data_IF_197042129945
#
_entry.id   IF_197042129945
#
_cell.length_a   1.000
_cell.length_b   1.000
_cell.length_c   1.000
_cell.angle_alpha   90.00
_cell.angle_beta   90.00
_cell.angle_gamma   90.00
#
_symmetry.space_group_name_H-M   'P 1'
#
loop_
_entity.id
_entity.type
_entity.pdbx_description
1 polymer ?
#
# COMPACT_ATOMS: atom_id res chain seq x y z
N UNK A 1 8.86 -3.31 19.80
CA UNK A 1 7.75 -2.88 20.98
C UNK A 1 8.41 -1.55 20.25
N UNK A 2 7.99 -0.77 20.11
CA UNK A 2 7.78 0.44 19.59
C UNK A 2 8.12 1.95 20.35
N UNK A 3 8.50 2.70 20.27
CA UNK A 3 8.50 4.29 20.80
C UNK A 3 8.44 5.43 20.47
N UNK A 4 7.56 4.78 19.56
CA UNK A 4 6.79 5.98 18.50
C UNK A 4 5.83 7.61 19.28
N UNK A 5 6.35 8.27 19.36
CA UNK A 5 5.65 9.52 19.86
C UNK A 5 3.99 9.53 19.28
N UNK A 6 3.23 9.76 20.25
CA UNK A 6 1.38 10.13 19.44
C UNK A 6 1.96 10.67 18.26
N UNK A 7 2.35 11.73 17.79
CA UNK A 7 2.40 12.66 16.41
C UNK A 7 2.89 11.09 15.16
N UNK A 8 3.94 10.76 15.82
CA UNK A 8 4.74 9.91 14.61
C UNK A 8 3.43 8.74 14.71
N UNK A 9 3.14 8.39 15.99
CA UNK A 9 1.81 6.97 15.20
C UNK A 9 0.86 7.43 14.74
N UNK A 10 0.12 8.63 14.42
CA UNK A 10 -0.90 9.32 13.53
C UNK A 10 0.05 9.28 12.19
N UNK A 11 1.09 10.04 11.85
CA UNK A 11 1.56 10.32 10.61
C UNK A 11 1.76 8.39 10.52
N UNK A 12 1.77 7.52 10.69
CA UNK A 12 2.68 5.77 10.36
C UNK A 12 0.82 5.61 9.85
N UNK A 13 -0.07 4.84 10.83
CA UNK A 13 -1.49 5.23 10.71
C UNK A 13 -1.73 5.93 9.21
N UNK A 14 -1.22 7.10 9.42
CA UNK A 14 -2.33 8.03 8.22
C UNK A 14 -1.26 6.98 6.57
N UNK A 15 -0.24 7.04 6.84
CA UNK A 15 0.37 6.40 5.53
C UNK A 15 0.33 4.56 5.38
N UNK A 16 -0.30 4.33 6.50
CA UNK A 16 -0.54 2.63 5.69
C UNK A 16 -1.93 2.78 5.47
N UNK A 17 -2.72 3.52 6.18
CA UNK A 17 -4.03 3.80 5.14
C UNK A 17 -3.75 4.41 3.82
N UNK A 18 -2.86 5.15 3.38
CA UNK A 18 -2.79 5.84 1.86
C UNK A 18 -2.11 4.14 0.80
N UNK A 19 -1.35 3.46 1.71
CA UNK A 19 -1.05 2.49 0.82
C UNK A 19 -2.01 1.12 0.88
N UNK A 20 -2.94 1.41 2.12
CA UNK A 20 -4.29 -0.08 1.30
C UNK A 20 -4.93 0.55 0.27
N UNK A 21 -4.86 2.12 0.42
CA UNK A 21 -6.14 2.79 -0.83
C UNK A 21 -5.06 2.42 -2.06
N UNK A 22 -3.96 2.59 -2.53
CA UNK A 22 -3.25 2.48 -3.46
C UNK A 22 -3.18 1.25 -4.10
N UNK A 23 -2.81 0.04 -3.42
CA UNK A 23 -3.58 -1.86 -3.11
C UNK A 23 -4.39 -1.32 -4.12
N UNK A 24 -5.75 -0.73 -3.80
CA UNK A 24 -6.98 -1.33 -4.51
C UNK A 24 -7.27 -0.43 -5.63
N UNK A 25 -6.55 0.45 -5.75
CA UNK A 25 -6.66 1.38 -6.87
C UNK A 25 -5.69 0.72 -7.72
N UNK A 26 -5.00 0.00 -7.71
CA UNK A 26 -4.20 -0.18 -8.86
C UNK A 26 -4.98 -1.71 -9.47
N UNK A 27 -5.07 -2.48 -8.21
CA UNK A 27 -6.18 -3.98 -8.74
C UNK A 27 -7.03 -3.30 -8.95
N UNK A 28 -8.43 -2.28 -8.95
CA UNK A 28 -9.53 -2.11 -9.88
C UNK A 28 -8.96 -1.19 -11.50
N UNK A 29 -7.72 -0.85 -10.95
CA UNK A 29 -6.95 -0.08 -12.70
C UNK A 29 -6.72 -1.62 -13.30
N UNK A 30 -6.05 -2.50 -13.09
CA UNK A 30 -5.61 -4.06 -13.72
C UNK A 30 -6.88 -4.77 -14.69
N UNK A 31 -8.03 -4.57 -13.53
CA UNK A 31 -9.26 -4.98 -13.72
C UNK A 31 -9.78 -4.52 -15.01
N UNK A 32 -9.73 -2.76 -14.78
CA UNK A 32 -10.24 -2.55 -16.10
C UNK A 32 -9.74 -2.37 -17.11
N UNK A 33 -8.14 -3.07 -17.42
CA UNK A 33 -7.40 -2.87 -18.26
C UNK A 33 -7.74 -4.06 -19.41
N UNK A 34 -7.68 -3.28 -20.50
CA UNK A 34 -7.87 -4.58 -21.88
C UNK A 34 -6.14 -5.35 -22.27
N UNK A 35 -5.05 -4.07 -22.15
CA UNK A 35 -3.91 -4.67 -22.88
C UNK A 35 -3.35 -5.30 -21.43
N UNK A 36 -2.89 -6.51 -21.43
CA UNK A 36 -2.53 -7.49 -20.58
C UNK A 36 -1.23 -6.93 -19.80
N UNK A 37 -0.30 -6.70 -21.04
CA UNK A 37 0.97 -5.98 -20.46
C UNK A 37 0.84 -4.70 -19.32
N UNK A 38 0.04 -4.34 -19.41
CA UNK A 38 -0.52 -2.63 -18.85
C UNK A 38 -1.24 -3.37 -17.24
N UNK A 39 -1.96 -4.09 -17.75
CA UNK A 39 -2.43 -4.85 -16.53
C UNK A 39 -1.77 -5.47 -15.69
N UNK A 40 -0.45 -5.55 -16.13
CA UNK A 40 0.60 -6.78 -15.75
C UNK A 40 1.39 -5.89 -14.51
N UNK A 41 1.47 -4.39 -14.98
CA UNK A 41 2.18 -3.39 -14.06
C UNK A 41 1.28 -2.91 -13.53
N UNK A 42 0.12 -2.46 -13.13
CA UNK A 42 -1.34 -2.14 -12.46
C UNK A 42 -0.72 -3.29 -11.19
N UNK A 43 -0.85 -4.39 -11.53
CA UNK A 43 -0.40 -5.45 -10.36
C UNK A 43 1.06 -5.33 -9.71
N UNK A 44 1.71 -4.95 -10.46
CA UNK A 44 3.21 -5.29 -9.91
C UNK A 44 3.14 -4.26 -9.25
N UNK A 45 2.56 -2.61 -9.40
CA UNK A 45 2.53 -1.58 -8.31
C UNK A 45 2.32 -1.56 -6.96
N UNK A 46 0.36 -2.78 -7.01
CA UNK A 46 -0.23 -3.18 -6.09
C UNK A 46 0.69 -3.86 -5.13
N UNK A 47 1.21 -4.58 -5.96
CA UNK A 47 2.10 -5.90 -5.04
C UNK A 47 3.32 -4.60 -4.41
N UNK A 48 3.54 -3.74 -5.04
CA UNK A 48 4.86 -2.87 -4.33
C UNK A 48 3.85 -1.89 -3.19
N UNK A 49 2.96 -1.60 -3.39
CA UNK A 49 2.45 -0.91 -2.06
C UNK A 49 2.18 -1.89 -0.85
N UNK A 50 1.60 -3.17 -1.38
CA UNK A 50 0.96 -3.95 -0.19
C UNK A 50 2.12 -4.55 0.64
N UNK A 51 3.49 -4.64 -0.30
CA UNK A 51 5.10 -4.73 0.63
C UNK A 51 5.36 -3.43 1.36
N UNK A 52 4.93 -2.05 0.66
CA UNK A 52 4.91 -1.08 1.87
C UNK A 52 4.11 -1.24 2.49
N UNK A 53 2.66 -1.37 2.49
CA UNK A 53 2.28 -1.81 4.09
C UNK A 53 2.48 -2.62 4.80
N UNK A 54 3.11 -3.70 4.37
CA UNK A 54 3.30 -4.56 5.51
C UNK A 54 4.88 -4.50 6.23
N UNK A 55 5.08 -3.90 5.61
CA UNK A 55 6.46 -2.89 5.85
C UNK A 55 6.25 -2.15 7.55
N UNK A 56 5.13 -1.26 7.05
CA UNK A 56 5.00 -0.12 8.35
C UNK A 56 4.11 -0.59 8.82
N UNK A 57 3.04 -1.62 8.76
CA UNK A 57 2.56 -2.00 9.95
C UNK A 57 3.17 -2.99 10.42
N UNK A 58 4.65 -3.34 10.26
CA UNK A 58 5.69 -4.27 11.16
C UNK A 58 5.57 -3.54 12.33
N UNK A 59 6.06 -1.71 11.91
CA UNK A 59 6.48 -0.69 12.65
C UNK A 59 5.35 -0.39 14.38
N UNK A 60 4.06 -1.07 14.10
CA UNK A 60 3.11 -1.00 15.15
C UNK A 60 3.32 -1.95 16.23
N UNK A 61 4.32 -3.22 15.57
CA UNK A 61 3.89 -4.19 17.13
C UNK A 61 5.35 -3.96 17.91
#
# INVERSE_FOLDING_TARGET
>A
MNTLTAKELTALEDQIGGEATLVKKFEAMACLCSDPAIARQFNDYANKHRAHYNTLYGFLK
#
